data_IF_602573973027
#
_entry.id   IF_602573973027
#
_cell.length_a   1.000
_cell.length_b   1.000
_cell.length_c   1.000
_cell.angle_alpha   90.00
_cell.angle_beta   90.00
_cell.angle_gamma   90.00
#
_symmetry.space_group_name_H-M   'P 1'
#
loop_
_entity.id
_entity.type
_entity.pdbx_description
1 polymer ?
#
# COMPACT_ATOMS: atom_id res chain seq x y z
N UNK A 1 -7.46 57.33 23.33
CA UNK A 1 -8.33 57.92 22.90
C UNK A 1 -7.83 59.27 22.00
N UNK A 2 -8.32 59.35 20.63
CA UNK A 2 -8.67 60.38 19.78
C UNK A 2 -9.39 59.67 18.54
N UNK A 3 -10.41 60.23 18.73
CA UNK A 3 -11.22 59.83 17.69
C UNK A 3 -11.34 60.74 16.29
N UNK A 4 -11.76 60.87 14.92
CA UNK A 4 -11.95 61.52 13.85
C UNK A 4 -12.87 60.92 12.93
N UNK A 5 -14.05 60.47 12.82
CA UNK A 5 -14.85 60.17 12.29
C UNK A 5 -14.69 61.37 10.65
N UNK A 6 -15.73 60.89 10.12
CA UNK A 6 -16.56 61.72 8.91
C UNK A 6 -16.37 60.97 7.36
N UNK A 7 -17.49 59.81 6.85
CA UNK A 7 -18.99 60.17 6.56
C UNK A 7 -18.98 60.25 4.85
N UNK A 8 -19.34 59.22 4.75
CA UNK A 8 -20.34 59.13 3.01
C UNK A 8 -21.54 60.69 3.09
N UNK A 9 -22.10 60.68 1.85
CA UNK A 9 -22.69 59.58 0.63
C UNK A 9 -23.31 60.13 -0.57
N UNK A 10 -24.06 59.05 -1.03
CA UNK A 10 -25.13 59.28 -2.27
C UNK A 10 -24.73 59.32 -3.63
N UNK A 11 -24.76 58.39 -4.79
CA UNK A 11 -25.65 57.68 -5.17
C UNK A 11 -26.44 59.01 -6.86
N UNK A 12 -25.78 58.45 -8.21
CA UNK A 12 -27.13 57.53 -9.01
C UNK A 12 -27.06 57.06 -10.04
N UNK A 13 -28.01 56.05 -10.66
CA UNK A 13 -28.43 55.63 -11.99
C UNK A 13 -27.67 55.07 -12.75
N UNK A 14 -27.80 54.50 -13.92
CA UNK A 14 -28.96 53.38 -14.15
C UNK A 14 -28.52 52.61 -15.79
N UNK A 15 -29.09 51.07 -15.44
CA UNK A 15 -29.75 50.93 -16.63
C UNK A 15 -29.37 50.53 -17.86
N UNK A 16 -28.69 48.98 -17.83
CA UNK A 16 -29.16 48.42 -19.18
C UNK A 16 -28.04 48.40 -20.83
N UNK A 17 -27.92 47.27 -21.47
CA UNK A 17 -28.06 46.39 -22.22
C UNK A 17 -27.48 45.60 -22.84
N UNK A 18 -27.90 44.25 -22.98
CA UNK A 18 -27.61 43.16 -23.95
C UNK A 18 -26.67 43.17 -25.07
N UNK A 19 -25.63 42.45 -25.60
CA UNK A 19 -25.73 41.48 -26.97
C UNK A 19 -24.07 41.24 -26.53
N UNK A 20 -24.00 40.23 -27.24
CA UNK A 20 -23.16 39.26 -27.48
C UNK A 20 -22.68 39.36 -29.51
N UNK A 21 -22.44 38.98 -29.47
CA UNK A 21 -21.84 37.90 -30.74
C UNK A 21 -20.45 37.18 -30.46
N UNK A 22 -20.93 35.77 -31.24
CA UNK A 22 -18.78 35.24 -31.13
C UNK A 22 -18.64 35.19 -32.69
N UNK A 23 -17.77 34.07 -32.71
CA UNK A 23 -15.81 33.95 -32.70
C UNK A 23 -15.61 34.40 -34.12
N UNK A 24 -14.08 34.53 -34.22
CA UNK A 24 -13.09 34.35 -35.58
C UNK A 24 -11.90 33.46 -35.24
N UNK A 25 -12.19 32.34 -36.10
CA UNK A 25 -11.04 31.91 -36.90
C UNK A 25 -9.98 32.50 -37.52
N UNK A 26 -9.12 31.91 -37.54
CA UNK A 26 -8.27 32.15 -38.60
C UNK A 26 -6.78 31.46 -38.38
N UNK A 27 -6.41 30.34 -39.34
CA UNK A 27 -5.27 30.20 -39.39
C UNK A 27 -5.42 29.50 -41.17
N UNK A 28 -4.03 30.05 -41.94
CA UNK A 28 -2.92 28.61 -41.55
C UNK A 28 -1.49 29.86 -42.26
N UNK A 29 -0.47 28.99 -41.83
CA UNK A 29 1.08 28.34 -42.74
C UNK A 29 2.03 27.85 -42.08
N UNK A 30 1.92 26.61 -42.24
CA UNK A 30 3.22 25.69 -42.23
C UNK A 30 5.27 26.28 -42.22
N UNK A 31 5.93 25.86 -41.57
CA UNK A 31 7.30 25.52 -41.72
C UNK A 31 7.86 24.88 -40.78
N UNK A 32 8.43 23.46 -41.14
CA UNK A 32 9.41 22.92 -40.33
C UNK A 32 10.40 22.75 -40.14
N UNK A 33 10.99 23.00 -38.97
CA UNK A 33 12.51 22.20 -39.27
C UNK A 33 12.90 21.56 -37.61
N UNK A 34 12.94 20.51 -37.99
CA UNK A 34 14.11 19.08 -37.48
C UNK A 34 14.95 19.36 -37.05
N UNK A 35 15.31 19.33 -35.91
CA UNK A 35 16.67 19.22 -35.85
C UNK A 35 17.20 18.14 -34.93
N UNK A 36 17.84 17.09 -35.53
CA UNK A 36 18.74 16.00 -34.52
C UNK A 36 19.83 16.07 -34.30
N UNK A 37 20.60 16.39 -33.04
CA UNK A 37 22.01 15.91 -32.64
C UNK A 37 22.65 14.41 -33.47
N UNK A 38 23.59 14.76 -34.15
CA UNK A 38 24.61 13.36 -34.46
C UNK A 38 25.60 13.07 -33.05
N UNK A 39 25.39 12.56 -32.41
CA UNK A 39 26.50 11.35 -31.38
C UNK A 39 27.32 10.69 -32.56
N UNK A 40 28.57 11.05 -32.92
CA UNK A 40 29.58 10.39 -33.29
C UNK A 40 30.18 9.85 -32.33
N UNK A 41 30.27 8.26 -32.36
CA UNK A 41 31.04 7.32 -31.48
C UNK A 41 32.26 7.30 -32.05
N UNK A 42 33.66 6.99 -31.11
CA UNK A 42 35.01 6.34 -31.81
C UNK A 42 34.98 5.92 -30.58
N UNK A 43 35.49 4.34 -30.93
CA UNK A 43 36.26 3.36 -29.85
C UNK A 43 36.38 3.13 -29.14
N UNK A 44 36.47 2.77 -27.98
CA UNK A 44 37.08 2.38 -26.35
C UNK A 44 37.96 1.09 -26.52
N UNK A 45 39.21 1.08 -27.15
CA UNK A 45 40.34 0.03 -27.04
C UNK A 45 40.17 -0.30 -25.40
N UNK A 46 40.58 -1.83 -25.45
CA UNK A 46 40.64 -2.60 -23.86
C UNK A 46 42.03 -2.52 -24.46
N UNK A 47 42.41 -1.95 -23.31
CA UNK A 47 44.49 -2.65 -23.25
C UNK A 47 44.39 -3.02 -21.31
N UNK A 48 45.12 -4.05 -21.50
CA UNK A 48 45.59 -4.78 -20.42
C UNK A 48 46.55 -3.90 -19.68
N UNK A 49 46.53 -4.36 -17.79
CA UNK A 49 47.68 -4.14 -17.17
C UNK A 49 47.37 -4.39 -16.10
N UNK A 50 47.81 -5.65 -15.86
CA UNK A 50 48.95 -5.86 -14.25
C UNK A 50 48.16 -5.72 -12.94
N UNK A 51 47.86 -7.37 -12.28
CA UNK A 51 48.82 -7.81 -10.95
C UNK A 51 50.12 -6.82 -10.21
N UNK A 52 49.18 -6.21 -8.82
CA UNK A 52 50.47 -6.55 -7.96
C UNK A 52 50.31 -7.22 -6.51
N UNK A 53 50.89 -8.42 -6.28
CA UNK A 53 50.70 -8.00 -5.05
C UNK A 53 50.98 -7.44 -4.05
N UNK A 54 50.41 -7.77 -2.32
CA UNK A 54 51.43 -7.43 -1.35
C UNK A 54 51.10 -7.89 -0.20
N UNK A 55 52.40 -8.64 0.20
CA UNK A 55 52.70 -9.26 1.64
C UNK A 55 52.31 -8.89 2.68
N UNK A 56 51.91 -10.24 3.64
CA UNK A 56 51.26 -9.89 4.91
C UNK A 56 52.80 -9.58 5.64
N UNK A 57 52.33 -8.69 6.78
CA UNK A 57 52.80 -8.83 7.50
C UNK A 57 52.29 -9.13 9.47
N UNK A 58 52.87 -9.31 10.26
CA UNK A 58 52.18 -9.76 11.44
C UNK A 58 52.25 -8.57 12.26
N UNK A 59 51.26 -9.25 13.22
CA UNK A 59 51.50 -9.03 15.34
C UNK A 59 50.20 -9.82 15.67
N UNK A 60 50.30 -10.35 17.00
CA UNK A 60 50.17 -10.92 18.30
C UNK A 60 48.22 -9.98 18.63
N UNK A 61 47.95 -11.60 18.78
CA UNK A 61 47.88 -11.49 20.31
C UNK A 61 47.04 -13.06 20.89
N UNK A 62 47.46 -13.84 21.51
CA UNK A 62 46.29 -14.48 22.31
C UNK A 62 45.11 -15.29 22.11
N UNK A 63 44.82 -17.01 21.90
CA UNK A 63 44.70 -17.57 22.96
C UNK A 63 43.26 -18.58 22.61
N UNK A 64 43.25 -19.40 22.22
CA UNK A 64 42.71 -20.60 22.58
C UNK A 64 41.35 -20.54 22.91
N UNK A 65 40.81 -21.69 22.70
CA UNK A 65 39.16 -22.14 23.02
C UNK A 65 38.82 -23.57 22.11
N UNK A 66 39.32 -24.77 22.20
CA UNK A 66 39.11 -26.07 22.73
C UNK A 66 37.83 -26.67 21.73
N UNK A 67 38.40 -27.23 20.20
CA UNK A 67 37.95 -28.56 20.60
C UNK A 67 37.01 -28.66 19.80
N UNK A 68 37.20 -29.62 18.13
CA UNK A 68 36.37 -30.80 17.60
C UNK A 68 35.27 -31.08 17.65
N UNK A 69 34.48 -31.15 16.43
CA UNK A 69 33.48 -32.23 16.06
C UNK A 69 33.73 -32.46 14.43
N UNK A 70 34.62 -33.46 13.63
CA UNK A 70 34.14 -34.52 12.99
C UNK A 70 33.07 -34.37 11.95
N UNK A 71 33.64 -34.46 10.81
CA UNK A 71 33.25 -34.64 9.58
C UNK A 71 31.82 -35.28 9.47
N UNK A 72 30.87 -35.11 8.78
CA UNK A 72 30.24 -35.74 7.70
C UNK A 72 29.60 -35.07 6.97
N UNK A 73 30.38 -34.60 5.60
CA UNK A 73 29.17 -34.29 3.97
C UNK A 73 28.72 -35.87 3.66
N UNK A 74 27.04 -35.07 4.17
CA UNK A 74 26.16 -36.23 3.31
C UNK A 74 26.03 -35.11 1.60
N UNK A 75 26.31 -36.02 0.91
CA UNK A 75 25.65 -35.54 -0.68
C UNK A 75 24.19 -36.02 -0.57
N UNK A 76 23.43 -35.02 -0.61
CA UNK A 76 21.47 -35.88 -1.40
C UNK A 76 21.44 -35.02 -2.69
N UNK A 77 21.75 -35.86 -3.83
CA UNK A 77 21.02 -35.16 -4.82
C UNK A 77 19.60 -35.36 -4.87
N UNK A 78 18.88 -34.81 -5.98
CA UNK A 78 17.62 -34.35 -5.71
C UNK A 78 16.87 -35.47 -6.27
N UNK A 79 16.27 -36.14 -5.43
CA UNK A 79 15.24 -37.12 -6.03
C UNK A 79 13.76 -37.30 -5.15
N UNK A 80 13.25 -36.17 -5.75
CA UNK A 80 11.75 -35.88 -5.41
C UNK A 80 11.32 -34.97 -5.89
N UNK A 81 11.11 -34.86 -6.91
CA UNK A 81 10.41 -33.71 -8.11
C UNK A 81 9.20 -33.98 -8.04
N UNK A 82 8.19 -33.91 -6.71
CA UNK A 82 6.84 -33.94 -6.46
C UNK A 82 6.25 -33.17 -4.80
N UNK A 83 6.34 -32.20 -5.15
CA UNK A 83 5.42 -31.14 -4.35
C UNK A 83 5.17 -29.87 -5.14
N UNK A 84 4.25 -30.35 -6.39
CA UNK A 84 3.77 -29.66 -6.56
C UNK A 84 2.75 -29.02 -6.42
N UNK A 85 2.26 -27.95 -5.95
CA UNK A 85 0.83 -26.69 -5.79
C UNK A 85 0.63 -26.96 -4.27
N UNK A 86 0.85 -27.87 -2.99
CA UNK A 86 0.07 -27.21 -1.69
C UNK A 86 1.38 -26.72 -0.38
N UNK A 87 2.84 -26.19 -0.96
CA UNK A 87 3.12 -25.58 -0.72
C UNK A 87 3.42 -24.12 -0.87
N UNK A 88 2.90 -22.84 -1.48
CA UNK A 88 2.51 -22.06 -1.74
C UNK A 88 1.44 -21.19 -1.52
N UNK A 89 0.92 -20.93 -0.70
CA UNK A 89 -0.51 -19.92 -0.08
C UNK A 89 -0.52 -18.87 -0.92
N UNK A 90 1.03 -18.11 -0.23
CA UNK A 90 0.87 -16.90 -1.30
C UNK A 90 0.63 -16.92 -2.73
N UNK A 91 1.07 -17.39 -3.39
CA UNK A 91 1.03 -17.73 -4.80
C UNK A 91 -0.75 -18.08 -5.20
N UNK A 92 -0.93 -19.26 -4.17
CA UNK A 92 -2.37 -19.75 -4.61
C UNK A 92 -3.50 -18.62 -4.16
N UNK A 93 -3.25 -17.54 -3.54
CA UNK A 93 -4.13 -16.43 -2.78
C UNK A 93 -4.07 -15.77 -3.88
N UNK A 94 -2.73 -15.03 -4.83
CA UNK A 94 -2.23 -14.08 -5.86
C UNK A 94 -2.81 -14.79 -6.65
N UNK A 95 -3.38 -15.94 -7.51
CA UNK A 95 -4.28 -16.92 -8.18
C UNK A 95 -5.34 -16.52 -8.21
N UNK A 96 -5.95 -16.13 -7.26
CA UNK A 96 -7.49 -15.78 -6.33
C UNK A 96 -7.74 -14.10 -6.27
N UNK A 97 -6.18 -13.35 -7.12
CA UNK A 97 -6.03 -11.42 -7.12
C UNK A 97 -5.93 -11.52 -5.26
N UNK A 98 -5.53 -11.92 -4.63
CA UNK A 98 -4.90 -11.56 -3.06
C UNK A 98 -3.97 -11.25 -2.94
N UNK A 99 -3.49 -9.88 -2.32
CA UNK A 99 -2.35 -9.91 -2.00
C UNK A 99 -2.26 -9.14 -0.58
N UNK A 100 -0.97 -9.69 0.10
CA UNK A 100 -1.44 -9.78 1.67
C UNK A 100 -0.06 -8.48 1.49
N UNK A 101 -0.47 -7.20 2.88
CA UNK A 101 0.55 -6.57 3.41
C UNK A 101 1.16 -6.49 4.72
N UNK A 102 1.43 -7.58 5.30
CA UNK A 102 1.45 -8.15 6.77
C UNK A 102 2.52 -7.64 7.62
N UNK A 103 3.83 -7.03 6.79
CA UNK A 103 5.01 -6.43 7.85
C UNK A 103 4.66 -4.82 7.84
N UNK A 104 5.96 -4.57 8.38
CA UNK A 104 6.51 -3.34 8.31
C UNK A 104 6.93 -2.98 6.76
N UNK A 105 6.65 -1.92 6.21
CA UNK A 105 6.70 -1.37 4.95
C UNK A 105 8.45 -0.86 4.87
N UNK A 106 9.11 -1.76 3.82
CA UNK A 106 10.20 -1.13 3.67
C UNK A 106 10.27 -1.60 2.20
N UNK A 107 11.46 -0.96 1.54
CA UNK A 107 11.62 -1.28 0.15
C UNK A 107 11.62 -2.93 -0.47
N UNK A 108 11.56 -3.27 0.52
CA UNK A 108 12.16 -4.94 -0.40
C UNK A 108 10.35 -5.50 -0.47
N UNK A 109 9.56 -5.31 0.53
CA UNK A 109 8.12 -5.31 0.91
C UNK A 109 7.58 -4.35 -0.04
N UNK A 110 7.91 -3.09 -0.45
CA UNK A 110 7.26 -2.44 -1.32
C UNK A 110 7.54 -2.80 -2.93
N UNK A 111 8.76 -3.33 -3.11
CA UNK A 111 8.65 -3.71 -4.61
C UNK A 111 8.08 -5.21 -4.88
N UNK A 112 7.70 -6.16 -3.84
CA UNK A 112 7.29 -7.25 -3.67
C UNK A 112 5.62 -6.50 -4.05
N UNK A 113 5.08 -6.24 -3.43
CA UNK A 113 3.60 -5.78 -3.56
C UNK A 113 3.37 -4.89 -4.63
N UNK A 114 3.69 -3.91 -5.37
CA UNK A 114 4.17 -3.12 -6.80
C UNK A 114 4.15 -4.30 -7.79
N UNK A 115 4.66 -5.23 -8.06
CA UNK A 115 5.15 -6.45 -8.77
C UNK A 115 3.85 -6.86 -8.78
N UNK A 116 3.28 -7.68 -7.89
CA UNK A 116 1.93 -7.95 -7.77
C UNK A 116 0.77 -7.29 -8.08
N UNK A 117 0.89 -5.79 -7.78
CA UNK A 117 -0.48 -5.13 -8.17
C UNK A 117 -0.01 -5.28 -9.96
N UNK A 118 0.78 -4.70 -10.18
CA UNK A 118 1.16 -4.57 -11.85
C UNK A 118 0.89 -5.92 -12.50
N UNK A 119 1.34 -7.12 -12.00
CA UNK A 119 1.39 -8.57 -12.44
C UNK A 119 -0.09 -8.50 -12.60
N UNK A 120 -0.77 -8.72 -11.65
CA UNK A 120 -1.99 -9.03 -11.51
C UNK A 120 -3.72 -7.90 -12.39
N UNK A 121 -2.89 -6.72 -12.93
CA UNK A 121 -3.70 -5.80 -13.77
C UNK A 121 -3.01 -6.06 -14.95
N UNK A 122 -2.33 -6.45 -15.24
CA UNK A 122 -1.69 -6.79 -16.79
C UNK A 122 -2.19 -8.23 -17.45
N UNK A 123 -2.85 -9.14 -16.13
CA UNK A 123 -3.36 -10.12 -16.45
C UNK A 123 -5.38 -9.98 -16.86
N UNK A 124 -5.76 -9.53 -15.78
CA UNK A 124 -6.96 -8.84 -16.30
C UNK A 124 -7.14 -7.50 -15.55
N UNK A 125 -7.32 -6.70 -15.85
CA UNK A 125 -7.64 -4.89 -15.60
C UNK A 125 -8.99 -4.82 -15.22
N UNK A 126 -10.15 -6.05 -15.60
CA UNK A 126 -11.13 -5.48 -15.18
C UNK A 126 -11.85 -5.98 -13.93
N UNK A 127 -11.29 -7.08 -13.25
CA UNK A 127 -11.13 -7.58 -12.00
C UNK A 127 -10.81 -7.05 -10.84
N UNK A 128 -11.31 -6.93 -10.21
CA UNK A 128 -11.05 -6.33 -8.76
C UNK A 128 -9.78 -6.88 -8.15
N UNK A 129 -8.68 -6.30 -7.22
CA UNK A 129 -7.68 -6.88 -6.58
C UNK A 129 -8.12 -6.66 -5.57
N UNK A 130 -7.81 -7.43 -4.36
CA UNK A 130 -8.06 -7.79 -2.78
C UNK A 130 -6.74 -7.62 -2.13
N UNK A 131 -6.18 -6.47 -1.53
CA UNK A 131 -5.23 -6.01 -1.00
C UNK A 131 -5.42 -5.86 0.89
N UNK A 132 -5.43 -6.97 1.36
CA UNK A 132 -5.30 -7.37 2.81
C UNK A 132 -4.03 -6.83 3.62
N UNK A 133 -4.62 -5.34 4.71
CA UNK A 133 -3.64 -4.76 5.28
C UNK A 133 -3.35 -5.19 6.60
N UNK A 134 -2.01 -5.80 7.25
CA UNK A 134 -2.11 -6.04 8.92
C UNK A 134 -0.78 -5.26 9.37
N UNK A 135 -0.33 -3.94 8.82
CA UNK A 135 1.07 -2.91 8.85
C UNK A 135 0.99 -2.08 10.02
N UNK A 136 2.23 -1.92 10.91
CA UNK A 136 1.92 -0.93 11.22
C UNK A 136 2.71 0.72 10.68
N UNK A 137 2.86 0.78 9.69
CA UNK A 137 3.11 1.68 8.58
C UNK A 137 5.06 0.85 8.51
N UNK A 138 5.27 2.32 8.13
CA UNK A 138 7.01 2.47 7.93
C UNK A 138 7.36 3.32 7.04
N UNK A 139 8.34 2.75 5.92
CA UNK A 139 9.26 4.12 5.17
C UNK A 139 8.25 4.53 4.73
N UNK A 140 8.05 6.05 4.74
CA UNK A 140 7.15 6.59 3.61
C UNK A 140 7.45 6.91 2.10
N UNK A 141 8.95 6.82 1.83
CA UNK A 141 8.86 6.62 0.30
C UNK A 141 8.36 5.48 -0.46
N UNK A 142 8.62 4.24 0.31
CA UNK A 142 8.46 2.80 0.00
C UNK A 142 6.64 2.72 0.01
N UNK A 143 6.37 3.51 1.21
CA UNK A 143 4.80 3.73 1.10
C UNK A 143 4.03 4.09 -0.26
N UNK A 144 4.57 5.32 -0.89
CA UNK A 144 4.16 6.31 -1.72
C UNK A 144 4.26 5.40 -2.71
N UNK A 145 5.44 5.03 -3.08
CA UNK A 145 5.71 3.72 -4.11
C UNK A 145 4.35 2.76 -4.56
N UNK A 146 4.02 2.16 -2.95
CA UNK A 146 2.64 1.06 -3.90
C UNK A 146 1.84 2.02 -3.77
N UNK A 147 1.09 3.60 -2.94
CA UNK A 147 0.15 4.02 -3.11
C UNK A 147 0.24 4.47 -4.78
N UNK A 148 1.03 5.20 -5.34
CA UNK A 148 1.15 5.57 -6.63
C UNK A 148 0.63 4.40 -7.74
N UNK A 149 1.15 3.24 -7.33
CA UNK A 149 1.20 1.93 -7.86
C UNK A 149 -0.65 1.39 -8.40
N UNK A 150 -1.23 1.46 -6.24
CA UNK A 150 -2.48 1.75 -6.18
C UNK A 150 -3.32 2.59 -6.98
N UNK A 151 -3.19 3.76 -7.47
CA UNK A 151 -3.56 4.72 -8.25
C UNK A 151 -3.27 4.27 -9.78
N UNK A 152 -2.16 4.05 -9.87
CA UNK A 152 -2.14 3.86 -11.42
C UNK A 152 -2.47 2.62 -12.02
N UNK A 153 -2.71 1.22 -11.34
CA UNK A 153 -3.50 0.02 -12.23
C UNK A 153 -4.88 0.70 -12.69
N UNK A 154 -5.45 -0.10 -13.42
CA UNK A 154 -6.77 -0.07 -13.92
C UNK A 154 -7.86 -0.84 -13.57
N UNK A 155 -7.52 -1.73 -12.65
CA UNK A 155 -8.21 -2.53 -11.97
C UNK A 155 -8.55 -2.01 -10.40
N UNK A 156 -9.44 -1.92 -10.22
CA UNK A 156 -10.44 -1.68 -8.66
C UNK A 156 -9.34 -2.48 -7.49
N UNK A 157 -8.71 -1.65 -6.69
CA UNK A 157 -8.13 -2.08 -5.62
C UNK A 157 -9.18 -1.92 -4.13
N UNK A 158 -9.86 -2.88 -3.71
CA UNK A 158 -10.57 -3.48 -2.57
C UNK A 158 -9.62 -3.64 -1.44
N UNK A 159 -9.42 -2.89 -0.60
CA UNK A 159 -8.53 -2.74 0.74
C UNK A 159 -8.85 -3.09 2.35
N UNK A 160 -8.52 -4.48 2.54
CA UNK A 160 -9.20 -4.59 4.27
C UNK A 160 -8.05 -4.92 4.73
N UNK A 161 -8.33 -4.00 6.20
CA UNK A 161 -7.29 -3.89 7.24
C UNK A 161 -7.71 -4.70 7.74
N UNK A 162 -6.84 -5.74 8.65
CA UNK A 162 -7.23 -6.71 9.82
C UNK A 162 -6.10 -6.63 11.00
N UNK A 163 -6.53 -6.36 12.43
CA UNK A 163 -5.29 -6.05 13.33
C UNK A 163 -4.39 -4.71 13.44
N UNK A 164 -4.01 -4.55 12.58
CA UNK A 164 -3.79 -3.18 12.93
C UNK A 164 -3.00 -2.28 11.21
N UNK A 165 -3.75 -0.93 10.81
CA UNK A 165 -3.47 -0.19 10.15
C UNK A 165 -2.95 0.88 10.46
N UNK A 166 -1.70 1.39 10.38
CA UNK A 166 -1.20 2.33 11.29
C UNK A 166 0.00 3.25 10.70
N UNK A 167 -0.16 4.77 10.72
CA UNK A 167 1.00 5.40 10.23
C UNK A 167 0.40 5.10 8.86
N UNK A 168 2.25 4.76 7.71
CA UNK A 168 1.87 5.25 6.64
C UNK A 168 0.91 4.25 5.94
N UNK A 169 0.57 2.73 6.86
CA UNK A 169 -0.39 1.65 6.01
C UNK A 169 -1.37 2.43 6.00
N UNK A 170 -2.16 2.88 6.90
CA UNK A 170 -3.39 3.31 6.88
C UNK A 170 -3.72 4.27 5.35
N UNK A 171 -2.49 5.03 5.08
CA UNK A 171 -2.57 5.88 3.33
C UNK A 171 -2.84 4.65 2.28
N UNK A 172 -2.17 3.55 2.13
CA UNK A 172 -2.66 2.68 1.77
C UNK A 172 -3.86 2.27 1.68
N UNK A 173 -4.63 2.02 3.01
CA UNK A 173 -6.24 1.17 3.14
C UNK A 173 -6.70 2.85 2.70
N UNK A 174 -6.35 3.91 2.80
CA UNK A 174 -7.08 5.03 2.25
C UNK A 174 -7.54 5.40 0.70
N UNK A 175 -6.10 4.50 0.45
CA UNK A 175 -5.49 4.31 -0.96
C UNK A 175 -6.77 3.64 -1.74
N UNK A 176 -7.36 2.38 -1.88
CA UNK A 176 -8.18 1.71 -2.54
C UNK A 176 -9.06 2.50 -2.89
N UNK A 177 -10.12 1.71 -3.72
CA UNK A 177 -11.22 2.28 -4.64
C UNK A 177 -11.85 2.56 -3.81
N UNK A 178 -12.64 4.10 -3.77
CA UNK A 178 -14.17 4.23 -3.13
C UNK A 178 -14.96 3.37 -3.19
N UNK A 179 -15.63 3.14 -2.09
CA UNK A 179 -16.49 1.82 -2.32
C UNK A 179 -16.18 0.59 -1.79
N UNK A 180 -15.18 0.59 -1.82
CA UNK A 180 -14.34 -0.40 -1.08
C UNK A 180 -13.12 -1.01 -0.01
N UNK A 181 -13.01 0.31 0.56
CA UNK A 181 -12.41 0.37 1.67
C UNK A 181 -12.72 -0.29 2.68
N UNK A 182 -11.70 -1.19 3.39
CA UNK A 182 -13.07 -2.41 4.46
C UNK A 182 -12.06 -2.05 5.76
N UNK A 183 -11.97 -2.60 7.14
CA UNK A 183 -11.79 -3.18 8.10
C UNK A 183 -12.67 -4.01 9.00
N UNK A 184 -11.74 -5.04 9.26
CA UNK A 184 -12.24 -6.18 10.64
C UNK A 184 -13.06 -5.45 11.77
N UNK A 185 -13.60 -5.59 12.54
CA UNK A 185 -14.43 -5.41 13.90
C UNK A 185 -13.53 -4.75 14.62
N UNK A 186 -12.21 -5.62 14.91
CA UNK A 186 -11.46 -5.31 15.97
C UNK A 186 -10.03 -4.76 15.36
N UNK A 187 -9.77 -4.12 14.59
CA UNK A 187 -9.11 -3.33 13.55
C UNK A 187 -9.01 -1.79 14.13
N UNK A 188 -7.50 -1.63 14.25
CA UNK A 188 -7.46 -0.44 14.82
C UNK A 188 -6.67 0.33 13.44
N UNK A 189 -6.67 1.35 13.11
CA UNK A 189 -6.49 2.28 12.53
C UNK A 189 -5.73 3.85 13.57
N UNK A 190 -4.51 4.14 12.86
CA UNK A 190 -4.04 4.83 13.42
C UNK A 190 -3.46 6.03 12.09
N UNK A 191 -3.64 7.43 12.37
CA UNK A 191 -2.60 8.56 11.43
C UNK A 191 -2.23 9.09 12.79
N UNK A 192 -1.37 9.93 11.84
CA UNK A 192 -0.19 11.06 12.20
C UNK A 192 0.91 11.89 11.53
N UNK A 193 1.48 12.81 11.62
CA UNK A 193 2.03 13.11 10.86
C UNK A 193 3.44 12.23 10.54
N UNK A 194 4.13 12.30 9.18
CA UNK A 194 5.12 11.55 9.18
C UNK A 194 6.45 12.28 10.22
N UNK A 195 7.10 11.18 10.44
CA UNK A 195 8.30 11.28 11.64
C UNK A 195 9.30 11.70 10.52
N UNK A 196 10.46 12.70 10.98
CA UNK A 196 11.37 13.07 10.49
C UNK A 196 12.79 13.26 11.42
N UNK A 197 13.48 13.75 11.27
CA UNK A 197 14.78 14.32 11.89
C UNK A 197 15.61 14.95 11.00
N UNK A 198 16.27 15.89 11.48
CA UNK A 198 17.31 17.06 11.23
C UNK A 198 19.14 16.60 11.85
N UNK A 199 19.66 16.33 11.23
CA UNK A 199 21.37 16.69 12.10
C UNK A 199 22.36 16.73 10.72
N UNK A 200 23.39 17.42 10.79
CA UNK A 200 24.54 18.01 10.36
C UNK A 200 24.94 19.16 10.33
N UNK A 201 25.67 19.96 9.09
CA UNK A 201 25.48 21.37 8.96
C UNK A 201 24.59 22.30 9.18
N UNK A 202 24.02 23.28 9.57
CA UNK A 202 23.35 24.60 9.22
C UNK A 202 22.20 24.40 8.05
N UNK A 203 23.15 24.34 6.77
CA UNK A 203 22.56 24.23 5.49
C UNK A 203 21.78 22.48 5.41
N UNK A 204 22.70 21.87 6.29
CA UNK A 204 21.83 20.11 5.78
C UNK A 204 20.91 20.27 6.84
N UNK A 205 20.62 20.50 7.85
CA UNK A 205 19.45 20.74 8.94
C UNK A 205 18.29 21.71 8.18
N UNK A 206 19.04 22.47 7.02
CA UNK A 206 17.52 23.33 7.02
C UNK A 206 17.00 22.57 5.39
N UNK A 207 17.91 21.92 4.90
CA UNK A 207 17.32 20.91 3.68
C UNK A 207 16.59 20.05 4.69
N UNK A 208 17.02 19.34 5.11
CA UNK A 208 16.34 18.24 5.74
C UNK A 208 14.47 18.65 6.60
N UNK A 209 15.23 19.84 7.44
CA UNK A 209 13.68 20.20 7.72
C UNK A 209 12.44 21.24 6.36
N UNK A 210 13.37 21.25 5.48
CA UNK A 210 11.81 21.57 4.40
C UNK A 210 11.69 20.18 3.87
N UNK A 211 12.32 19.12 3.89
CA UNK A 211 12.03 17.78 3.35
C UNK A 211 10.72 17.43 3.82
N UNK A 212 11.26 17.62 5.53
CA UNK A 212 9.87 16.60 6.32
C UNK A 212 8.86 17.89 5.96
N UNK A 213 8.67 19.10 6.07
CA UNK A 213 7.47 20.05 6.05
C UNK A 213 6.82 19.61 4.64
N UNK A 214 7.50 19.35 3.85
CA UNK A 214 7.15 18.88 1.98
C UNK A 214 6.39 17.90 2.39
N UNK A 215 7.11 16.31 2.90
CA UNK A 215 6.27 15.13 3.70
C UNK A 215 4.91 15.25 3.78
N UNK A 216 5.15 16.59 5.02
CA UNK A 216 3.97 16.49 5.44
C UNK A 216 2.36 17.19 5.33
N UNK A 217 2.97 18.41 4.45
CA UNK A 217 1.87 18.87 3.44
C UNK A 217 1.34 17.72 2.58
N UNK A 218 2.30 16.98 2.08
CA UNK A 218 1.72 15.68 0.91
C UNK A 218 1.17 14.95 1.57
N UNK A 219 1.40 14.32 2.60
CA UNK A 219 0.42 13.17 3.41
C UNK A 219 -0.82 13.90 4.09
N UNK A 220 -0.80 15.19 4.30
CA UNK A 220 -1.98 15.65 4.60
C UNK A 220 -3.32 15.69 3.25
N UNK A 221 -2.38 16.41 2.24
CA UNK A 221 -3.16 16.18 1.19
C UNK A 221 -3.92 14.99 1.17
N UNK A 222 -3.18 13.89 0.86
CA UNK A 222 -3.50 12.38 0.25
C UNK A 222 -4.80 12.01 1.54
N UNK A 223 -4.60 12.39 2.84
CA UNK A 223 -5.53 11.77 3.71
C UNK A 223 -6.51 12.77 3.59
N UNK A 224 -6.48 14.19 3.35
CA UNK A 224 -7.72 14.98 2.91
C UNK A 224 -8.72 14.43 1.89
N UNK A 225 -7.98 14.14 0.39
CA UNK A 225 -8.12 13.70 -0.70
C UNK A 225 -9.09 12.52 -0.14
N UNK A 226 -8.46 11.14 0.30
CA UNK A 226 -8.74 9.96 0.88
C UNK A 226 -10.48 10.20 1.39
N UNK A 227 -10.46 10.84 2.61
CA UNK A 227 -11.55 11.20 3.26
C UNK A 227 -12.60 11.96 3.00
N UNK A 228 -12.50 13.30 2.32
CA UNK A 228 -13.38 14.53 1.83
C UNK A 228 -12.95 15.72 3.26
N UNK A 229 -12.06 15.27 3.90
CA UNK A 229 -12.14 16.63 5.15
C UNK A 229 -11.13 16.97 4.60
N UNK A 230 -11.55 18.77 5.01
CA UNK A 230 -10.33 19.64 4.43
C UNK A 230 -9.46 19.51 5.11
N UNK A 231 -8.32 20.52 4.43
CA UNK A 231 -6.66 20.25 4.72
C UNK A 231 -6.31 20.81 5.71
N UNK A 232 -6.82 22.08 6.69
CA UNK A 232 -6.66 22.11 7.59
C UNK A 232 -7.24 21.60 9.33
N UNK A 233 -8.34 20.87 8.47
CA UNK A 233 -8.85 19.94 9.69
C UNK A 233 -7.79 18.49 9.87
N UNK A 234 -7.00 17.88 9.00
CA UNK A 234 -6.65 16.78 8.66
C UNK A 234 -4.80 17.44 9.44
N UNK A 235 -4.46 18.55 8.68
CA UNK A 235 -2.99 18.55 9.39
C UNK A 235 -3.60 18.61 11.27
N UNK A 236 -4.34 19.04 11.71
CA UNK A 236 -5.03 19.19 13.13
C UNK A 236 -5.16 17.93 13.60
N UNK A 237 -5.58 17.28 12.80
CA UNK A 237 -6.03 16.03 13.50
C UNK A 237 -4.76 15.06 13.29
N UNK A 238 -3.82 15.40 12.56
CA UNK A 238 -2.75 14.52 12.34
C UNK A 238 -1.38 14.80 13.21
N UNK A 239 -1.53 15.83 13.70
CA UNK A 239 -0.65 16.21 14.77
C UNK A 239 -0.22 15.52 15.52
N UNK A 240 -1.11 14.29 16.39
CA UNK A 240 -0.70 13.48 17.36
C UNK A 240 -0.78 11.98 16.95
N UNK A 241 -1.04 11.04 17.14
CA UNK A 241 -1.83 9.88 17.30
C UNK A 241 -3.00 9.67 17.27
N UNK A 242 -4.05 9.61 16.15
CA UNK A 242 -4.92 9.46 16.24
C UNK A 242 -5.39 7.93 16.12
N UNK A 243 -5.62 7.19 16.92
CA UNK A 243 -6.17 5.96 16.92
C UNK A 243 -7.84 5.97 16.85
N UNK A 244 -7.99 5.34 16.16
CA UNK A 244 -9.77 4.83 15.53
C UNK A 244 -10.00 3.65 15.32
N UNK A 245 -11.22 3.03 15.98
CA UNK A 245 -11.63 2.01 15.58
C UNK A 245 -12.46 2.06 14.07
N UNK A 246 -12.74 0.52 13.70
CA UNK A 246 -13.33 0.65 12.44
C UNK A 246 -14.50 1.76 12.45
N UNK A 247 -15.30 1.98 12.84
CA UNK A 247 -16.83 2.59 12.99
C UNK A 247 -16.32 4.18 12.91
N UNK A 248 -15.53 4.23 14.05
CA UNK A 248 -14.88 5.85 13.98
C UNK A 248 -13.95 6.45 12.43
N UNK A 249 -13.41 5.08 11.82
CA UNK A 249 -12.74 4.98 10.67
C UNK A 249 -13.74 5.33 9.35
N UNK A 250 -14.82 4.88 9.59
CA UNK A 250 -15.50 4.96 8.22
C UNK A 250 -16.40 6.47 8.66
N UNK A 251 -16.51 6.74 9.91
CA UNK A 251 -16.83 8.50 10.09
C UNK A 251 -15.98 9.39 9.47
N UNK A 252 -14.68 8.98 9.89
CA UNK A 252 -13.47 9.93 9.65
C UNK A 252 -13.32 10.08 8.16
N UNK A 253 -13.64 8.86 7.54
CA UNK A 253 -13.71 8.75 5.91
C UNK A 253 -12.76 7.76 4.95
N UNK A 254 -12.00 7.15 6.86
CA UNK A 254 -10.71 6.63 6.05
C UNK A 254 -10.62 5.29 5.01
N UNK A 255 -12.29 4.15 6.06
CA UNK A 255 -12.67 3.32 4.97
C UNK A 255 -13.63 3.42 4.99
N UNK A 256 -15.00 2.85 3.70
CA UNK A 256 -16.20 2.92 3.57
C UNK A 256 -16.76 1.71 4.47
N UNK A 257 -16.32 0.77 4.32
CA UNK A 257 -16.81 -0.12 5.52
C UNK A 257 -16.55 -1.07 6.57
N UNK A 258 -17.82 -1.60 7.73
CA UNK A 258 -17.07 -2.67 8.86
C UNK A 258 -17.35 -3.97 8.24
N UNK A 259 -16.81 -5.04 8.09
CA UNK A 259 -17.10 -6.33 7.51
C UNK A 259 -17.03 -6.94 8.70
N UNK A 260 -18.62 -7.65 8.83
CA UNK A 260 -18.64 -8.47 10.26
C UNK A 260 -19.32 -9.85 9.63
N UNK A 261 -19.68 -10.35 10.42
CA UNK A 261 -20.26 -11.94 10.46
C UNK A 261 -21.59 -11.86 9.31
N UNK A 262 -22.14 -10.71 9.21
CA UNK A 262 -23.39 -10.86 8.28
C UNK A 262 -23.11 -10.07 6.86
N UNK A 263 -21.91 -9.64 6.50
CA UNK A 263 -21.27 -8.50 5.83
C UNK A 263 -19.77 -9.60 5.43
N UNK A 264 -19.71 -10.54 5.38
CA UNK A 264 -18.89 -11.92 4.74
C UNK A 264 -18.55 -11.43 3.51
N UNK A 265 -17.46 -10.78 2.90
CA UNK A 265 -16.80 -11.12 1.89
C UNK A 265 -16.38 -12.24 1.49
N UNK A 266 -17.22 -12.91 0.58
CA UNK A 266 -17.55 -14.28 0.54
C UNK A 266 -15.67 -14.24 -0.72
N UNK A 267 -14.93 -15.15 -0.08
CA UNK A 267 -13.72 -15.76 -0.70
C UNK A 267 -13.69 -16.25 -2.31
N UNK A 268 -14.95 -17.11 -2.27
CA UNK A 268 -15.82 -17.77 -3.47
C UNK A 268 -16.92 -17.51 -3.26
N UNK A 269 -18.19 -17.67 -4.01
CA UNK A 269 -19.50 -17.03 -4.09
C UNK A 269 -20.04 -18.46 -2.97
N UNK A 270 -20.72 -17.77 -1.84
CA UNK A 270 -21.26 -19.31 -1.03
C UNK A 270 -22.19 -20.05 -1.46
N UNK A 271 -22.11 -21.60 -1.31
CA UNK A 271 -23.01 -22.03 -1.78
C UNK A 271 -24.11 -21.83 -1.81
N UNK A 272 -25.41 -22.05 -2.13
CA UNK A 272 -27.12 -21.65 -1.46
C UNK A 272 -27.16 -22.83 -0.30
N UNK A 273 -26.77 -21.75 1.19
CA UNK A 273 -26.69 -21.92 2.28
C UNK A 273 -26.05 -23.87 2.57
N UNK A 274 -25.10 -24.05 3.31
CA UNK A 274 -25.79 -24.99 4.42
C UNK A 274 -26.62 -24.58 5.34
N UNK A 275 -27.58 -25.14 5.47
CA UNK A 275 -28.89 -24.59 5.97
C UNK A 275 -27.95 -25.10 7.93
N UNK A 276 -27.94 -23.60 8.74
CA UNK A 276 -27.30 -24.01 9.65
C UNK A 276 -28.14 -24.93 10.67
N UNK A 277 -27.24 -26.16 10.24
CA UNK A 277 -27.36 -27.44 11.16
C UNK A 277 -27.63 -26.72 12.62
N UNK A 278 -28.67 -26.06 13.29
CA UNK A 278 -29.37 -26.23 14.06
C UNK A 278 -29.24 -27.77 15.30
N UNK A 279 -27.87 -27.86 16.02
CA UNK A 279 -27.44 -29.35 16.75
C UNK A 279 -28.49 -29.22 17.66
N UNK A 280 -29.28 -30.34 17.42
CA UNK A 280 -30.32 -30.75 18.14
C UNK A 280 -29.28 -31.59 19.75
N UNK A 281 -28.94 -31.17 20.36
CA UNK A 281 -28.20 -31.62 21.59
C UNK A 281 -29.00 -32.92 22.08
N UNK A 282 -30.04 -32.78 21.93
CA UNK A 282 -30.92 -34.04 22.76
C UNK A 282 -31.07 -35.20 21.97
N UNK A 283 -30.36 -34.74 20.10
CA UNK A 283 -30.58 -36.43 19.54
C UNK A 283 -28.67 -36.43 19.50
N UNK A 284 -28.03 -35.97 19.58
CA UNK A 284 -26.54 -36.17 20.03
C UNK A 284 -26.53 -36.85 21.24
N UNK A 285 -27.30 -36.61 22.49
CA UNK A 285 -26.64 -37.33 23.81
C UNK A 285 -27.60 -38.67 23.51
N UNK A 286 -28.59 -38.94 22.33
CA UNK A 286 -29.14 -40.26 22.34
C UNK A 286 -27.98 -41.62 21.45
N UNK A 287 -27.32 -40.60 20.46
CA UNK A 287 -26.46 -41.92 19.33
C UNK A 287 -25.19 -40.94 19.13
N UNK A 288 -24.16 -40.75 20.29
CA UNK A 288 -23.02 -40.10 19.93
C UNK A 288 -22.27 -40.41 18.85
N UNK A 289 -22.28 -41.62 18.14
CA UNK A 289 -21.44 -42.73 17.48
C UNK A 289 -21.96 -41.96 15.94
N UNK A 290 -23.36 -42.15 15.85
CA UNK A 290 -23.67 -41.65 14.53
C UNK A 290 -22.83 -40.55 14.30
N UNK A 291 -22.31 -39.27 14.65
CA UNK A 291 -22.17 -38.33 14.37
C UNK A 291 -19.86 -38.28 14.60
N UNK A 292 -19.25 -39.15 14.95
CA UNK A 292 -18.11 -39.77 14.73
C UNK A 292 -17.46 -39.95 13.26
N UNK A 293 -18.60 -41.09 12.60
CA UNK A 293 -18.04 -41.71 11.62
C UNK A 293 -19.10 -40.79 10.60
N UNK A 294 -19.16 -40.18 9.51
CA UNK A 294 -19.94 -39.81 8.66
C UNK A 294 -19.75 -40.72 8.27
N UNK A 295 -20.93 -41.11 7.38
CA UNK A 295 -20.66 -42.54 6.04
C UNK A 295 -20.76 -41.36 4.65
N UNK A 296 -19.41 -41.54 4.22
CA UNK A 296 -18.95 -41.00 2.84
C UNK A 296 -19.38 -41.48 2.11
N UNK A 297 -20.26 -42.20 1.30
CA UNK A 297 -20.10 -42.62 0.23
C UNK A 297 -19.19 -42.54 -0.62
N UNK A 298 -18.53 -43.68 -1.20
CA UNK A 298 -17.33 -44.02 -1.18
C UNK A 298 -17.37 -43.45 -3.19
N UNK A 299 -18.42 -42.59 -4.06
CA UNK A 299 -18.38 -42.35 -5.43
C UNK A 299 -18.03 -40.52 -5.34
N UNK A 300 -17.79 -39.66 -3.70
CA UNK A 300 -17.34 -38.46 -3.54
C UNK A 300 -15.85 -38.53 -3.31
N UNK A 301 -14.84 -40.02 -3.23
CA UNK A 301 -13.70 -40.02 -2.86
C UNK A 301 -13.03 -40.20 -4.41
N UNK A 302 -13.22 -39.76 -5.17
CA UNK A 302 -11.77 -39.36 -6.21
C UNK A 302 -11.93 -38.37 -7.06
#
# INVERSE_FOLDING_TARGET
MVSLTLSTPLTHHSISAVRRPSPLQTSPSTAAFIHTPKLLTPPLKCSSLTSFHHQALTSSSSEESLLLHLTASSSQAPATATRGAEGDAMGLLLKERIVFLGSQIDDFVADAIISQLLLLDAQDPTKDIRLFINSAGGSLSATMAIFDVVRLVRADISTVALGISASTASIILGGGTKGKRFAMPNTRIMIHQPLGGASGQAIDVEIQAREVMHNKTNVTRIISDCTGRSFEQVEKDIDRDRYMSPIEAVEYGIIDGVIDGDSIIPLMPVPDRVKASTFNYEEISKDPKKFLTPEIPDDEIY
#
